data_IF_775019509292
#
_entry.id   IF_775019509292
#
_cell.length_a   1.000
_cell.length_b   1.000
_cell.length_c   1.000
_cell.angle_alpha   90.00
_cell.angle_beta   90.00
_cell.angle_gamma   90.00
#
_symmetry.space_group_name_H-M   'P 1'
#
loop_
_entity.id
_entity.type
_entity.pdbx_description
1 polymer ?
#
# COMPACT_ATOMS: atom_id res chain seq x y z
N UNK A 1 -75.13 -16.91 -23.93
CA UNK A 1 -74.48 -15.67 -24.79
C UNK A 1 -73.82 -15.21 -23.46
N UNK A 2 -72.78 -15.33 -24.31
CA UNK A 2 -71.27 -15.56 -24.04
C UNK A 2 -70.93 -14.08 -23.49
N UNK A 3 -70.98 -13.60 -22.13
CA UNK A 3 -69.65 -12.84 -21.09
C UNK A 3 -68.38 -12.54 -22.04
N UNK A 4 -68.05 -11.57 -22.58
CA UNK A 4 -67.04 -11.48 -23.28
C UNK A 4 -66.18 -10.63 -22.12
N UNK A 5 -65.13 -10.97 -21.59
CA UNK A 5 -64.09 -10.20 -20.69
C UNK A 5 -63.40 -10.04 -21.96
N UNK A 6 -63.12 -8.65 -22.35
CA UNK A 6 -61.98 -8.01 -23.77
C UNK A 6 -60.99 -7.83 -22.81
N UNK A 7 -60.17 -8.84 -22.59
CA UNK A 7 -58.43 -8.92 -21.24
C UNK A 7 -58.03 -7.60 -21.63
N UNK A 8 -58.15 -6.23 -21.42
CA UNK A 8 -57.81 -5.33 -21.49
C UNK A 8 -57.61 -4.37 -20.23
N UNK A 9 -56.83 -5.48 -18.92
CA UNK A 9 -56.21 -4.60 -18.39
C UNK A 9 -55.36 -5.50 -17.51
N UNK A 10 -54.27 -6.47 -17.95
CA UNK A 10 -53.08 -7.06 -17.82
C UNK A 10 -52.06 -6.29 -17.30
N UNK A 11 -52.68 -5.22 -16.61
CA UNK A 11 -51.19 -4.06 -16.05
C UNK A 11 -51.00 -4.48 -14.78
N UNK A 12 -50.47 -5.62 -14.80
CA UNK A 12 -49.49 -6.33 -13.75
C UNK A 12 -48.47 -5.57 -14.15
N UNK A 13 -48.11 -4.82 -12.71
CA UNK A 13 -47.60 -3.65 -12.66
C UNK A 13 -45.62 -3.78 -13.26
N UNK A 14 -45.44 -3.83 -14.30
CA UNK A 14 -44.22 -3.54 -15.29
C UNK A 14 -43.29 -3.02 -14.14
N UNK A 15 -42.18 -3.48 -13.65
CA UNK A 15 -41.71 -2.75 -12.83
C UNK A 15 -40.75 -1.70 -13.99
N UNK A 16 -40.89 -0.63 -13.90
CA UNK A 16 -39.74 0.08 -14.88
C UNK A 16 -38.93 0.04 -15.00
N UNK A 17 -37.97 0.28 -16.25
CA UNK A 17 -36.79 -0.25 -16.26
C UNK A 17 -36.02 0.54 -15.70
N UNK A 18 -35.04 0.43 -14.58
CA UNK A 18 -34.29 0.97 -14.08
C UNK A 18 -32.78 0.69 -14.15
N UNK A 19 -32.16 0.54 -15.28
CA UNK A 19 -30.37 0.50 -15.37
C UNK A 19 -29.63 0.85 -14.30
N UNK A 20 -28.56 0.16 -13.59
CA UNK A 20 -27.65 1.02 -13.22
C UNK A 20 -26.08 0.06 -12.54
N UNK A 21 -25.46 0.97 -13.03
CA UNK A 21 -23.86 0.30 -13.03
C UNK A 21 -23.09 1.05 -11.68
N UNK A 22 -22.48 0.05 -10.94
CA UNK A 22 -21.38 0.81 -10.06
C UNK A 22 -20.31 -0.03 -10.66
N UNK A 23 -19.10 0.78 -10.14
CA UNK A 23 -17.44 0.37 -10.04
C UNK A 23 -16.69 0.31 -9.08
N UNK A 24 -16.43 -0.36 -8.35
CA UNK A 24 -15.12 -0.10 -7.38
C UNK A 24 -14.01 -0.61 -7.95
N UNK A 25 -13.06 0.45 -7.77
CA UNK A 25 -11.64 0.30 -8.12
C UNK A 25 -10.88 0.16 -6.92
N UNK A 26 -9.89 -0.83 -7.24
CA UNK A 26 -8.70 -1.09 -5.95
C UNK A 26 -7.43 -1.16 -6.73
N UNK A 27 -6.28 -0.56 -5.84
CA UNK A 27 -4.77 -0.54 -5.78
C UNK A 27 -4.55 -1.72 -4.79
N UNK A 28 -3.49 -2.77 -5.43
CA UNK A 28 -3.30 -3.76 -4.88
C UNK A 28 -3.78 -4.62 -3.78
N UNK A 29 -5.40 -4.29 -4.25
CA UNK A 29 -6.25 -5.51 -3.10
C UNK A 29 -6.82 -4.35 -2.31
N UNK A 30 -6.68 -2.90 -2.15
CA UNK A 30 -7.07 -2.20 -0.99
C UNK A 30 -7.77 -0.97 -1.79
N UNK A 31 -8.61 -0.58 -0.88
CA UNK A 31 -9.92 0.79 -1.62
C UNK A 31 -9.45 2.02 -1.07
N UNK A 32 -8.95 2.88 -2.08
CA UNK A 32 -7.93 3.67 -1.50
C UNK A 32 -9.16 5.20 -2.20
N UNK A 33 -10.21 5.34 -1.91
CA UNK A 33 -10.69 6.60 -2.61
C UNK A 33 -10.35 8.00 -2.26
N UNK A 34 -9.15 7.75 -1.07
CA UNK A 34 -8.30 9.50 -0.51
C UNK A 34 -7.59 9.03 -0.69
N UNK A 35 -6.59 10.43 -0.80
CA UNK A 35 -5.11 10.63 -0.84
C UNK A 35 -4.72 10.57 0.52
N UNK A 36 -3.75 10.18 0.71
CA UNK A 36 -2.48 9.74 0.17
C UNK A 36 -2.49 8.13 -0.38
N UNK A 37 -3.67 7.64 0.25
CA UNK A 37 -3.62 6.12 -0.32
C UNK A 37 -2.74 5.12 -0.12
N UNK A 38 -2.85 3.98 -0.88
CA UNK A 38 -2.16 2.83 -0.36
C UNK A 38 -0.42 3.75 -0.61
N UNK A 39 0.92 3.54 0.35
CA UNK A 39 1.87 3.00 0.31
C UNK A 39 2.67 2.20 -0.84
N UNK A 40 2.81 2.60 -2.20
CA UNK A 40 3.80 1.63 -3.05
C UNK A 40 5.15 1.66 -3.16
N UNK A 41 6.36 1.14 -3.16
CA UNK A 41 7.34 1.01 -3.10
C UNK A 41 7.61 1.59 -5.07
N UNK A 42 7.99 2.60 -5.49
CA UNK A 42 8.18 3.16 -7.16
C UNK A 42 9.25 1.95 -7.93
N UNK A 43 8.78 1.67 -8.38
CA UNK A 43 9.12 0.35 -9.42
C UNK A 43 8.62 -0.86 -9.13
N UNK A 44 7.74 -1.06 -7.98
CA UNK A 44 7.02 -2.09 -7.87
C UNK A 44 5.89 -2.27 -8.94
N UNK A 45 5.24 -3.13 -9.30
CA UNK A 45 4.18 -3.69 -9.79
C UNK A 45 2.88 -3.42 -9.11
N UNK A 46 2.09 -2.88 -10.04
CA UNK A 46 0.60 -2.28 -8.86
C UNK A 46 -0.71 -2.92 -10.07
N UNK A 47 -1.15 -3.67 -9.51
CA UNK A 47 -2.24 -4.69 -9.78
C UNK A 47 -3.50 -3.34 -9.93
N UNK A 48 -4.37 -3.08 -10.50
CA UNK A 48 -5.96 -2.52 -10.35
C UNK A 48 -6.63 -3.60 -10.80
N UNK A 49 -7.74 -3.73 -9.99
CA UNK A 49 -8.87 -4.12 -9.90
C UNK A 49 -10.18 -3.28 -10.21
N UNK A 50 -10.91 -3.46 -11.61
CA UNK A 50 -12.04 -2.94 -11.94
C UNK A 50 -13.72 -3.64 -11.73
N UNK A 51 -14.55 -3.57 -10.48
CA UNK A 51 -15.05 -4.45 -9.84
C UNK A 51 -16.26 -4.08 -10.41
N UNK A 52 -17.23 -4.39 -11.32
CA UNK A 52 -18.09 -3.85 -12.07
C UNK A 52 -19.28 -5.02 -11.29
N UNK A 53 -20.55 -4.22 -10.71
CA UNK A 53 -21.80 -4.75 -10.66
C UNK A 53 -23.13 -4.21 -11.38
N UNK A 54 -24.21 -4.91 -11.43
CA UNK A 54 -25.10 -4.22 -12.00
C UNK A 54 -26.32 -4.28 -10.87
N UNK A 55 -26.56 -2.88 -10.55
CA UNK A 55 -27.16 -2.62 -9.28
C UNK A 55 -28.60 -1.92 -9.93
N UNK A 56 -29.13 -2.30 -11.13
CA UNK A 56 -30.34 -1.90 -11.68
C UNK A 56 -31.16 -3.56 -11.97
N UNK A 57 -32.49 -2.94 -12.18
CA UNK A 57 -33.58 -3.94 -12.60
C UNK A 57 -33.57 -4.55 -14.16
N UNK A 58 -32.26 -4.53 -14.70
CA UNK A 58 -31.88 -4.72 -16.12
C UNK A 58 -30.88 -5.38 -16.28
N UNK A 59 -30.83 -6.16 -17.15
CA UNK A 59 -29.30 -6.77 -17.84
C UNK A 59 -28.93 -5.30 -18.51
N UNK A 60 -27.40 -5.80 -18.25
CA UNK A 60 -27.04 -4.71 -18.93
C UNK A 60 -25.91 -5.04 -20.44
N UNK A 61 -25.50 -4.48 -21.51
CA UNK A 61 -24.40 -4.95 -22.27
C UNK A 61 -23.92 -3.63 -23.11
N UNK A 62 -23.08 -4.05 -23.91
CA UNK A 62 -22.13 -3.30 -24.36
C UNK A 62 -21.02 -2.71 -23.32
N UNK A 63 -20.89 -3.35 -22.10
CA UNK A 63 -20.05 -2.92 -21.01
C UNK A 63 -18.59 -2.68 -21.16
N UNK A 64 -18.31 -1.12 -21.00
CA UNK A 64 -17.00 -0.92 -21.57
C UNK A 64 -15.82 -0.16 -19.85
N UNK A 65 -14.87 -0.66 -19.97
CA UNK A 65 -14.26 0.33 -18.90
C UNK A 65 -13.59 0.86 -19.29
N UNK A 66 -12.89 2.12 -19.05
CA UNK A 66 -11.56 3.12 -19.36
C UNK A 66 -11.58 3.69 -18.08
N UNK A 67 -10.29 4.17 -18.34
CA UNK A 67 -8.92 4.73 -16.66
C UNK A 67 -8.35 5.84 -17.48
N UNK A 68 -8.51 7.21 -16.66
CA UNK A 68 -7.79 8.18 -16.82
C UNK A 68 -6.03 8.26 -17.23
N UNK A 69 -5.63 7.15 -16.82
CA UNK A 69 -4.37 7.25 -17.04
C UNK A 69 -3.59 5.64 -17.32
N UNK A 70 -4.24 4.56 -17.19
CA UNK A 70 -4.23 3.61 -18.11
C UNK A 70 -4.75 3.24 -19.63
N UNK A 71 -5.92 3.97 -19.94
CA UNK A 71 -6.75 3.82 -21.30
C UNK A 71 -7.56 2.75 -20.73
N UNK A 72 -7.65 2.06 -22.46
CA UNK A 72 -8.77 1.24 -21.72
C UNK A 72 -8.48 0.05 -21.56
N UNK A 73 -9.57 -0.71 -20.64
CA UNK A 73 -9.47 -1.51 -19.78
C UNK A 73 -10.06 -3.00 -20.45
N UNK A 74 -9.46 -4.13 -20.66
CA UNK A 74 -10.35 -5.48 -20.80
C UNK A 74 -10.98 -6.03 -20.06
N UNK A 75 -11.71 -5.93 -20.38
CA UNK A 75 -12.72 -7.09 -19.17
C UNK A 75 -13.41 -8.75 -20.04
N UNK A 76 -13.54 -9.95 -18.76
CA UNK A 76 -14.05 -10.81 -19.17
C UNK A 76 -15.06 -10.79 -19.79
N UNK A 77 -16.33 -10.21 -20.09
CA UNK A 77 -17.22 -9.92 -20.78
C UNK A 77 -18.09 -8.85 -20.94
N UNK A 78 -18.70 -8.33 -22.25
CA UNK A 78 -19.30 -7.24 -22.70
C UNK A 78 -20.67 -6.99 -22.30
N UNK A 79 -21.23 -8.08 -21.17
CA UNK A 79 -22.71 -8.46 -20.65
C UNK A 79 -22.58 -8.33 -19.29
N UNK A 80 -23.65 -8.03 -18.55
CA UNK A 80 -23.76 -8.37 -16.89
C UNK A 80 -25.28 -8.32 -16.23
N UNK A 81 -25.94 -9.21 -15.96
CA UNK A 81 -26.70 -9.75 -15.78
C UNK A 81 -27.17 -9.08 -14.34
N UNK A 82 -28.34 -9.01 -13.97
CA UNK A 82 -28.98 -8.14 -13.12
C UNK A 82 -28.30 -9.07 -11.90
N UNK A 83 -27.76 -7.82 -11.00
CA UNK A 83 -26.80 -8.24 -9.02
C UNK A 83 -26.02 -9.17 -9.78
N UNK A 84 -25.19 -9.15 -10.35
CA UNK A 84 -23.80 -10.11 -11.05
C UNK A 84 -22.89 -9.15 -11.17
N UNK A 85 -21.83 -9.46 -10.88
CA UNK A 85 -20.88 -8.61 -11.02
C UNK A 85 -19.36 -9.48 -11.64
N UNK A 86 -18.58 -8.45 -12.24
CA UNK A 86 -17.40 -8.94 -13.27
C UNK A 86 -16.25 -8.37 -12.51
N UNK A 87 -14.74 -8.56 -12.81
CA UNK A 87 -13.66 -7.76 -12.50
C UNK A 87 -12.76 -7.95 -13.68
N UNK A 88 -12.52 -6.93 -14.08
CA UNK A 88 -11.93 -6.86 -14.73
C UNK A 88 -10.17 -5.97 -14.41
N UNK A 89 -8.88 -6.18 -14.94
CA UNK A 89 -7.89 -6.11 -14.52
C UNK A 89 -7.04 -5.00 -15.47
N UNK A 90 -6.07 -4.65 -14.53
CA UNK A 90 -4.85 -4.07 -15.45
C UNK A 90 -3.77 -3.91 -14.08
N UNK A 91 -2.15 -4.02 -15.12
CA UNK A 91 -1.53 -3.84 -14.49
C UNK A 91 -0.54 -2.48 -14.60
N UNK A 92 0.35 -2.25 -13.66
CA UNK A 92 1.44 -0.79 -14.21
C UNK A 92 2.83 -1.13 -13.21
N UNK A 93 3.41 0.34 -13.41
CA UNK A 93 4.42 0.08 -12.57
C UNK A 93 4.11 1.45 -11.73
N UNK A 94 4.74 1.52 -10.53
CA UNK A 94 4.22 2.61 -9.73
C UNK A 94 5.59 3.61 -10.05
N UNK A 95 5.01 4.53 -9.74
CA UNK A 95 5.87 5.66 -9.78
C UNK A 95 6.38 6.98 -8.52
N UNK A 96 7.30 7.24 -8.49
CA UNK A 96 7.48 8.46 -7.10
C UNK A 96 6.47 9.45 -7.26
N UNK A 97 5.54 9.81 -6.26
CA UNK A 97 4.54 10.71 -5.38
C UNK A 97 3.53 10.15 -5.40
N UNK A 98 2.38 11.17 -5.50
CA UNK A 98 1.31 11.05 -5.19
C UNK A 98 0.56 10.71 -6.39
N UNK A 99 -0.23 9.94 -6.45
CA UNK A 99 -0.81 8.95 -7.88
C UNK A 99 -2.19 9.12 -7.46
N UNK A 100 -2.79 9.47 -8.20
CA UNK A 100 -4.47 9.46 -8.83
C UNK A 100 -4.72 8.72 -9.65
N UNK A 101 -6.22 8.11 -9.74
CA UNK A 101 -6.43 6.91 -10.59
C UNK A 101 -7.85 6.86 -10.66
N UNK A 102 -8.71 7.06 -12.01
CA UNK A 102 -9.97 7.01 -11.87
C UNK A 102 -10.44 6.53 -13.29
N UNK A 103 -11.05 5.41 -13.10
CA UNK A 103 -11.67 4.38 -13.48
C UNK A 103 -12.86 4.64 -14.01
N UNK A 104 -13.77 4.83 -15.07
CA UNK A 104 -14.92 4.83 -15.88
C UNK A 104 -15.37 3.34 -16.20
N UNK A 105 -16.70 2.99 -15.39
CA UNK A 105 -17.63 2.13 -16.95
C UNK A 105 -18.91 2.65 -17.09
N UNK A 106 -18.70 2.13 -18.43
CA UNK A 106 -20.43 2.79 -18.85
C UNK A 106 -20.99 1.10 -19.79
N UNK A 107 -22.05 1.43 -19.68
CA UNK A 107 -22.92 0.16 -20.32
C UNK A 107 -24.20 1.00 -20.31
N UNK A 108 -24.90 0.00 -21.42
CA UNK A 108 -27.13 0.23 -21.49
C UNK A 108 -27.78 -0.95 -21.34
N UNK A 109 -28.79 -0.62 -20.95
CA UNK A 109 -29.83 -2.00 -21.19
C UNK A 109 -30.11 -1.93 -22.31
N UNK A 110 -31.51 -2.94 -22.97
CA UNK A 110 -31.63 -3.14 -24.05
C UNK A 110 -32.55 -2.06 -24.95
N UNK A 111 -33.05 -1.06 -24.39
CA UNK A 111 -33.41 0.13 -24.79
C UNK A 111 -32.53 1.43 -24.97
N UNK A 112 -31.21 0.32 -24.78
CA UNK A 112 -30.26 1.94 -25.02
C UNK A 112 -29.85 2.89 -24.65
N UNK A 113 -30.59 2.98 -23.37
CA UNK A 113 -30.19 3.14 -21.89
C UNK A 113 -28.88 3.37 -21.29
N UNK A 114 -28.12 4.79 -21.55
CA UNK A 114 -26.64 4.29 -21.01
C UNK A 114 -26.71 4.61 -19.58
N UNK A 115 -26.03 4.12 -18.91
CA UNK A 115 -25.48 4.31 -17.26
C UNK A 115 -23.96 4.22 -17.28
N UNK A 116 -23.61 5.05 -16.65
CA UNK A 116 -22.24 5.25 -15.92
C UNK A 116 -21.58 5.20 -15.13
N UNK A 117 -20.92 4.64 -14.55
CA UNK A 117 -20.03 4.63 -12.98
C UNK A 117 -18.96 5.04 -12.66
N UNK A 118 -17.97 5.79 -12.13
CA UNK A 118 -16.92 6.64 -11.96
C UNK A 118 -16.36 5.97 -10.16
N UNK A 119 -14.96 5.56 -10.46
CA UNK A 119 -14.52 5.42 -9.28
C UNK A 119 -13.04 5.65 -8.99
N UNK A 120 -12.69 6.53 -8.12
CA UNK A 120 -11.13 7.36 -7.91
C UNK A 120 -9.97 6.32 -7.07
N UNK A 121 -9.13 6.39 -7.11
CA UNK A 121 -8.12 5.59 -6.52
C UNK A 121 -7.04 6.14 -6.29
N UNK A 122 -6.34 6.15 -5.01
CA UNK A 122 -5.17 6.78 -4.65
C UNK A 122 -3.52 5.64 -4.62
N UNK A 123 -2.27 6.22 -4.81
CA UNK A 123 -1.12 5.73 -3.84
C UNK A 123 -0.27 6.63 -3.92
N UNK A 124 0.59 6.64 -2.84
CA UNK A 124 1.73 7.30 -3.24
C UNK A 124 2.76 6.54 -3.02
N UNK A 125 3.75 6.60 -4.51
CA UNK A 125 4.81 6.05 -4.61
C UNK A 125 6.08 7.02 -3.70
N UNK A 126 7.29 5.80 -3.18
CA UNK A 126 8.14 6.34 -2.83
C UNK A 126 9.37 5.40 -3.17
N UNK A 127 10.61 6.10 -3.78
CA UNK A 127 12.16 4.96 -3.18
C UNK A 127 11.94 4.53 -1.78
N UNK A 128 12.36 3.47 -1.65
CA UNK A 128 12.59 2.94 0.20
C UNK A 128 14.61 3.10 0.10
N UNK A 129 14.48 4.05 0.91
CA UNK A 129 15.98 4.59 1.51
C UNK A 129 16.06 4.57 3.15
N UNK A 130 16.99 3.98 3.47
CA UNK A 130 17.76 4.31 5.12
C UNK A 130 19.17 4.65 5.22
N UNK A 131 19.35 5.07 5.82
CA UNK A 131 20.62 5.98 6.34
C UNK A 131 20.77 5.84 7.82
N UNK A 132 22.19 5.27 7.83
CA UNK A 132 22.54 5.09 9.91
C UNK A 132 23.64 6.07 9.69
N UNK A 133 23.59 6.42 11.31
CA UNK A 133 24.41 7.17 11.54
C UNK A 133 24.71 6.29 12.80
N UNK A 134 26.62 5.79 12.71
CA UNK A 134 26.93 5.14 14.15
C UNK A 134 28.13 6.38 15.33
N UNK A 135 27.74 6.44 16.62
CA UNK A 135 28.20 7.46 17.12
C UNK A 135 29.31 6.67 18.32
N UNK A 136 30.14 6.46 18.19
CA UNK A 136 31.20 6.19 19.42
C UNK A 136 31.02 7.06 20.93
N UNK A 137 30.97 7.35 22.37
CA UNK A 137 30.45 7.49 23.11
C UNK A 137 30.38 8.99 22.97
N UNK A 138 29.18 8.80 21.49
CA UNK A 138 28.39 10.46 21.39
C UNK A 138 29.08 10.88 20.31
N UNK A 139 30.01 10.65 19.67
CA UNK A 139 31.39 11.35 18.69
C UNK A 139 31.01 10.70 17.22
N UNK A 140 30.31 10.98 16.43
CA UNK A 140 30.26 10.48 14.82
C UNK A 140 32.11 10.26 14.46
N UNK A 141 32.96 8.98 14.01
CA UNK A 141 33.92 8.74 14.32
C UNK A 141 34.46 8.30 12.36
N UNK A 142 33.99 8.33 11.43
CA UNK A 142 33.77 8.17 9.81
C UNK A 142 35.53 8.42 9.35
N UNK A 143 36.00 8.92 10.07
CA UNK A 143 37.53 9.49 9.81
C UNK A 143 38.83 9.00 10.86
N UNK A 144 39.85 8.21 10.87
CA UNK A 144 40.39 8.01 11.54
C UNK A 144 42.03 8.91 11.63
N UNK A 145 42.35 9.45 13.31
CA UNK A 145 41.80 8.40 14.00
C UNK A 145 40.42 8.73 15.12
N UNK A 146 40.13 8.04 15.62
CA UNK A 146 38.92 7.70 16.49
C UNK A 146 39.48 8.28 17.90
N UNK A 147 38.12 8.51 18.80
CA UNK A 147 38.40 9.05 20.08
C UNK A 147 39.08 8.29 20.70
N UNK A 148 40.35 8.68 21.76
CA UNK A 148 40.88 8.18 22.70
C UNK A 148 40.05 7.72 23.60
N UNK A 149 40.01 6.33 24.15
CA UNK A 149 39.24 5.49 25.31
C UNK A 149 40.16 4.72 26.33
N UNK A 150 40.35 5.21 27.47
CA UNK A 150 40.92 4.91 28.39
C UNK A 150 40.63 2.62 28.65
N UNK A 151 41.65 2.30 28.73
CA UNK A 151 41.77 0.69 28.77
C UNK A 151 40.76 0.60 30.26
N UNK A 152 39.80 -0.13 30.01
CA UNK A 152 38.63 -0.25 31.36
C UNK A 152 38.12 0.46 31.57
N UNK A 153 37.27 1.64 30.25
CA UNK A 153 36.26 2.54 30.32
C UNK A 153 35.48 1.76 29.61
N UNK A 154 34.13 2.54 29.96
CA UNK A 154 33.32 1.57 29.34
C UNK A 154 32.98 2.17 27.67
N UNK A 155 32.35 1.81 26.43
CA UNK A 155 32.31 2.34 25.36
C UNK A 155 30.62 2.01 25.16
N UNK A 156 30.05 3.32 24.79
CA UNK A 156 29.08 3.80 24.00
C UNK A 156 28.80 3.51 22.96
N UNK A 157 27.88 2.52 22.20
CA UNK A 157 27.51 2.50 20.56
C UNK A 157 26.11 3.39 19.84
N UNK A 158 25.99 4.34 19.51
CA UNK A 158 24.53 4.82 19.14
C UNK A 158 24.27 4.87 17.85
N UNK A 159 23.61 4.06 17.34
CA UNK A 159 22.66 4.35 15.82
C UNK A 159 21.80 5.20 15.84
N UNK A 160 21.60 5.64 14.98
CA UNK A 160 20.57 6.52 14.43
C UNK A 160 20.00 5.90 12.97
N UNK A 161 18.83 5.39 13.05
CA UNK A 161 18.72 5.13 11.59
C UNK A 161 17.60 5.88 11.16
N UNK A 162 17.77 6.71 9.94
CA UNK A 162 16.72 7.57 9.24
C UNK A 162 16.25 7.11 8.20
N UNK A 163 14.75 7.35 7.77
CA UNK A 163 14.04 6.79 6.65
C UNK A 163 14.12 7.97 5.66
N UNK A 164 14.93 7.48 4.58
CA UNK A 164 15.23 8.29 3.83
C UNK A 164 13.99 8.00 2.35
N UNK A 165 13.19 8.09 2.62
CA UNK A 165 11.92 8.03 1.83
C UNK A 165 12.61 9.13 0.77
N UNK A 166 12.71 9.04 -0.64
CA UNK A 166 13.00 9.70 -1.63
C UNK A 166 11.89 9.89 -2.71
N UNK A 167 10.97 11.26 -2.14
CA UNK A 167 9.84 11.70 -2.95
C UNK A 167 9.86 12.61 -4.08
N UNK A 168 11.48 12.64 -4.54
CA UNK A 168 11.69 13.44 -5.71
C UNK A 168 13.16 12.68 -6.03
N UNK A 169 13.46 11.79 -7.02
CA UNK A 169 14.58 11.20 -7.36
C UNK A 169 16.01 12.20 -7.49
N UNK A 170 15.81 13.38 -7.77
CA UNK A 170 16.70 14.92 -7.38
C UNK A 170 17.02 15.32 -5.86
N UNK A 171 16.14 14.79 -4.39
CA UNK A 171 15.97 15.58 -3.56
C UNK A 171 16.13 14.26 -2.50
N UNK A 172 17.75 13.70 -2.05
CA UNK A 172 17.80 13.30 -1.00
C UNK A 172 18.08 13.60 0.28
N UNK A 173 17.36 14.21 0.97
CA UNK A 173 16.67 15.50 2.17
C UNK A 173 15.91 14.11 3.43
N UNK A 174 16.96 14.24 4.07
CA UNK A 174 16.65 13.91 5.48
C UNK A 174 15.69 14.52 6.39
N UNK A 175 14.01 14.31 5.47
CA UNK A 175 12.98 15.02 5.86
C UNK A 175 11.97 14.47 6.72
N UNK A 176 12.34 12.93 7.51
CA UNK A 176 11.54 12.30 8.81
C UNK A 176 13.03 12.32 10.31
N UNK A 177 13.29 13.30 10.70
CA UNK A 177 13.83 13.21 11.81
C UNK A 177 12.82 12.51 13.32
N UNK A 178 12.12 10.97 13.32
CA UNK A 178 11.56 11.01 14.52
C UNK A 178 13.03 10.39 15.18
N UNK A 179 12.99 11.30 16.38
CA UNK A 179 13.99 10.33 17.08
C UNK A 179 13.81 9.63 18.20
N UNK A 180 13.59 8.45 17.68
CA UNK A 180 13.27 6.92 18.25
C UNK A 180 14.70 6.26 18.97
N UNK A 181 14.77 6.72 20.05
CA UNK A 181 15.97 6.35 20.91
C UNK A 181 15.77 4.51 20.72
N UNK A 182 16.10 3.66 19.86
CA UNK A 182 16.18 2.15 19.90
C UNK A 182 17.56 1.68 20.83
N UNK A 183 17.07 1.31 21.73
CA UNK A 183 18.16 0.65 22.64
C UNK A 183 18.20 -0.89 22.74
N UNK A 184 19.40 -1.20 21.75
CA UNK A 184 19.45 -2.71 21.53
C UNK A 184 20.61 -2.87 22.75
N UNK A 185 20.17 -3.55 23.68
CA UNK A 185 21.21 -4.16 24.98
C UNK A 185 20.43 -5.73 25.09
N UNK A 186 21.83 -6.13 24.22
CA UNK A 186 21.95 -7.54 24.88
C UNK A 186 22.95 -7.56 25.69
N UNK A 187 22.96 -8.06 26.89
CA UNK A 187 24.15 -8.08 27.64
C UNK A 187 24.78 -9.40 27.22
N UNK A 188 26.03 -9.47 26.76
CA UNK A 188 26.99 -10.40 26.36
C UNK A 188 27.56 -10.91 27.86
N UNK A 189 27.70 -11.77 28.20
CA UNK A 189 28.20 -12.31 28.83
C UNK A 189 29.99 -12.47 29.10
N UNK A 190 30.74 -12.36 29.74
CA UNK A 190 32.21 -12.57 29.62
C UNK A 190 32.45 -14.00 29.56
N UNK A 191 33.13 -14.62 28.39
CA UNK A 191 33.74 -15.74 28.28
C UNK A 191 35.26 -15.36 28.50
N UNK A 192 35.57 -15.96 29.76
CA UNK A 192 37.22 -15.92 30.23
C UNK A 192 37.47 -16.94 29.55
N UNK A 193 38.28 -16.62 28.46
CA UNK A 193 39.40 -17.62 28.40
C UNK A 193 40.53 -17.89 29.14
N UNK A 194 40.74 -19.18 29.88
CA UNK A 194 41.60 -18.94 31.08
C UNK A 194 43.20 -18.70 30.31
N UNK A 195 43.98 -18.18 31.70
CA UNK A 195 45.53 -18.30 31.27
C UNK A 195 45.80 -18.66 32.65
N UNK A 196 46.46 -20.13 33.34
CA UNK A 196 47.07 -20.71 34.00
C UNK A 196 48.50 -20.18 34.59
N UNK A 197 48.99 -19.14 35.26
CA UNK A 197 49.93 -19.36 36.22
C UNK A 197 49.92 -19.15 37.67
N UNK A 198 50.59 -20.40 38.39
CA UNK A 198 50.96 -20.77 39.88
C UNK A 198 51.84 -19.80 40.13
N UNK A 199 51.88 -19.72 41.52
CA UNK A 199 52.94 -19.36 42.64
C UNK A 199 52.55 -18.28 43.64
N UNK A 200 52.47 -17.78 44.94
CA UNK A 200 52.57 -18.56 46.11
C UNK A 200 51.91 -18.41 47.22
N UNK A 201 52.24 -19.17 48.18
CA UNK A 201 52.20 -18.76 49.18
C UNK A 201 52.10 -18.15 50.47
N UNK A 202 51.03 -17.75 51.43
CA UNK A 202 51.07 -17.16 52.80
C UNK A 202 50.70 -15.54 53.34
N UNK A 203 50.14 -15.66 54.54
CA UNK A 203 49.66 -16.10 55.39
C UNK A 203 48.61 -14.66 56.23
N UNK A 204 47.78 -14.92 57.18
CA UNK A 204 48.12 -14.28 58.10
C UNK A 204 46.49 -13.21 58.44
N UNK A 205 46.11 -13.25 59.59
CA UNK A 205 44.86 -13.06 60.23
C UNK A 205 44.82 -11.67 60.77
N UNK A 206 43.05 -11.30 60.83
CA UNK A 206 42.70 -10.40 61.71
C UNK A 206 43.06 -8.74 61.85
N UNK A 207 42.51 -7.81 61.81
CA UNK A 207 41.85 -7.20 63.00
C UNK A 207 40.80 -6.24 61.86
#
# INVERSE_FOLDING_TARGET
MNAGVDGKNNNFGELAATPAITLLKKTNGTDNTLAPGLYVPAGSVVTWDYILTNSGNDPLSAVVVSDDKVGAITCPATTLDVGLSMTCTAKGTAIVGQYTNVGTATAQDAFGTVVTATNSENYFGALPGIAITKTTNGTDNNAAPGPTIAAGATVTWNYLLTNMRVEDSRRRRVDDVHQGWYRCGRSVHEHRHGDRRRSDRSGGDLF
#
